data_IF_551177515123
#
_entry.id   IF_551177515123
#
_cell.length_a   1.000
_cell.length_b   1.000
_cell.length_c   1.000
_cell.angle_alpha   90.00
_cell.angle_beta   90.00
_cell.angle_gamma   90.00
#
_symmetry.space_group_name_H-M   'P 1'
#
loop_
_entity.id
_entity.type
_entity.pdbx_description
1 polymer ?
#
# COMPACT_ATOMS: atom_id res chain seq x y z
N UNK A 1 -32.14 1.90 -3.61
CA UNK A 1 -31.40 2.54 -2.49
C UNK A 1 -31.22 4.02 -3.14
N UNK A 2 -31.03 5.32 -2.60
CA UNK A 2 -30.99 6.59 -3.33
C UNK A 2 -29.67 6.54 -4.20
N UNK A 3 -28.96 5.52 -4.00
CA UNK A 3 -27.27 5.54 -4.69
C UNK A 3 -27.55 4.86 -6.07
N UNK A 4 -28.47 3.95 -6.50
CA UNK A 4 -28.30 3.74 -7.72
C UNK A 4 -29.65 4.59 -8.27
N UNK A 5 -29.80 5.63 -8.12
CA UNK A 5 -30.95 6.48 -8.79
C UNK A 5 -29.40 7.48 -9.67
N UNK A 6 -29.80 8.35 -10.82
CA UNK A 6 -28.83 8.47 -11.74
C UNK A 6 -27.91 9.82 -11.08
N UNK A 7 -28.98 10.42 -10.03
CA UNK A 7 -28.53 11.68 -9.52
C UNK A 7 -28.46 11.45 -7.75
N UNK A 8 -28.79 10.26 -7.55
CA UNK A 8 -28.13 9.91 -6.04
C UNK A 8 -27.30 10.90 -4.75
N UNK A 9 -25.94 10.58 -5.75
CA UNK A 9 -24.94 10.88 -5.28
C UNK A 9 -24.94 12.95 -4.92
N UNK A 10 -25.86 13.39 -6.01
CA UNK A 10 -26.27 14.62 -6.00
C UNK A 10 -27.24 15.06 -4.96
N UNK A 11 -28.30 14.10 -4.67
CA UNK A 11 -28.63 14.40 -3.75
C UNK A 11 -28.49 14.08 -2.40
N UNK A 12 -27.26 13.11 -2.17
CA UNK A 12 -26.97 13.24 -1.25
C UNK A 12 -25.88 14.24 -0.65
N UNK A 13 -25.65 14.68 -1.46
CA UNK A 13 -24.80 16.21 -1.17
C UNK A 13 -25.62 17.07 -0.93
N UNK A 14 -26.71 17.33 -2.08
CA UNK A 14 -27.88 18.42 -1.59
C UNK A 14 -27.85 18.59 -0.25
N UNK A 15 -28.69 17.38 0.51
CA UNK A 15 -29.45 17.13 1.74
C UNK A 15 -28.24 17.13 2.85
N UNK A 16 -27.36 16.76 2.93
CA UNK A 16 -26.16 16.97 3.81
C UNK A 16 -25.88 18.64 3.96
N UNK A 17 -25.32 19.21 2.68
CA UNK A 17 -25.44 21.36 2.39
C UNK A 17 -26.55 21.36 3.41
N UNK A 18 -27.82 21.24 2.86
CA UNK A 18 -29.02 21.82 3.27
C UNK A 18 -28.78 21.81 5.14
N UNK A 19 -28.84 20.38 5.52
CA UNK A 19 -29.02 20.38 6.62
C UNK A 19 -28.02 20.79 7.79
N UNK A 20 -26.65 20.89 7.42
CA UNK A 20 -25.81 21.85 7.94
C UNK A 20 -26.09 23.23 7.91
N UNK A 21 -26.49 23.55 7.29
CA UNK A 21 -26.82 25.57 6.81
C UNK A 21 -28.06 25.42 7.50
N UNK A 22 -29.11 24.76 7.91
CA UNK A 22 -30.27 24.89 8.74
C UNK A 22 -29.70 24.70 10.14
N UNK A 23 -28.74 24.21 10.16
CA UNK A 23 -28.21 24.24 12.16
C UNK A 23 -27.42 24.94 12.25
N UNK A 24 -26.29 25.41 11.75
CA UNK A 24 -25.33 26.68 11.37
C UNK A 24 -24.39 25.99 11.51
N UNK A 25 -23.79 24.16 11.16
CA UNK A 25 -22.97 24.03 11.05
C UNK A 25 -21.84 24.29 9.97
N UNK A 26 -20.55 24.02 10.03
CA UNK A 26 -19.89 24.32 9.10
C UNK A 26 -19.91 23.08 7.98
N UNK A 27 -19.75 23.48 7.12
CA UNK A 27 -19.14 22.02 5.89
C UNK A 27 -17.61 21.55 6.08
N UNK A 28 -18.07 20.61 7.24
CA UNK A 28 -16.91 19.58 6.48
C UNK A 28 -17.40 18.30 6.61
N UNK A 29 -16.37 16.82 6.38
CA UNK A 29 -16.79 15.71 6.67
C UNK A 29 -17.47 15.25 7.46
N UNK A 30 -16.84 15.68 8.68
CA UNK A 30 -17.12 14.85 9.86
C UNK A 30 -18.25 15.48 10.45
N UNK A 31 -19.10 16.50 9.92
CA UNK A 31 -20.46 17.26 9.93
C UNK A 31 -21.14 16.50 9.14
N UNK A 32 -20.78 16.41 7.70
CA UNK A 32 -21.64 15.50 7.29
C UNK A 32 -22.59 14.08 7.16
N UNK A 33 -21.26 13.75 8.19
CA UNK A 33 -21.31 12.15 8.48
C UNK A 33 -22.75 12.28 9.55
N UNK A 34 -22.72 13.37 10.38
CA UNK A 34 -23.62 13.22 11.47
C UNK A 34 -25.27 13.00 11.26
N UNK A 35 -25.37 13.36 9.73
CA UNK A 35 -26.74 13.59 9.16
C UNK A 35 -26.98 12.64 8.49
N UNK A 36 -26.09 11.65 8.48
CA UNK A 36 -26.70 10.65 7.61
C UNK A 36 -26.84 8.99 8.41
N UNK A 37 -27.99 8.54 8.25
CA UNK A 37 -28.37 7.29 8.86
C UNK A 37 -27.85 6.10 8.92
N UNK A 38 -27.02 5.28 8.12
CA UNK A 38 -26.53 4.48 7.55
C UNK A 38 -25.16 4.53 7.03
N UNK A 39 -24.21 3.46 7.21
CA UNK A 39 -22.74 3.76 7.43
C UNK A 39 -22.35 3.07 5.29
N UNK A 40 -23.29 2.72 4.99
CA UNK A 40 -22.96 2.94 3.47
C UNK A 40 -23.28 4.15 2.76
N UNK A 41 -24.41 5.46 2.95
CA UNK A 41 -24.23 6.57 2.96
C UNK A 41 -22.94 7.46 3.42
N UNK A 42 -22.21 7.17 4.61
CA UNK A 42 -21.45 7.80 5.17
C UNK A 42 -20.03 7.48 4.03
N UNK A 43 -19.83 6.15 3.93
CA UNK A 43 -18.93 5.42 2.97
C UNK A 43 -19.00 6.43 1.97
N UNK A 44 -19.95 6.60 1.07
CA UNK A 44 -20.24 7.28 -0.18
C UNK A 44 -20.10 8.71 0.07
N UNK A 45 -20.02 9.51 1.11
CA UNK A 45 -19.43 10.91 1.32
C UNK A 45 -18.31 10.99 1.67
N UNK A 46 -17.35 9.67 2.59
CA UNK A 46 -16.24 9.49 2.13
C UNK A 46 -15.57 9.55 0.95
N UNK A 47 -15.89 8.85 0.35
CA UNK A 47 -15.27 8.56 -0.64
C UNK A 47 -15.15 9.81 -2.02
N UNK A 48 -16.35 10.51 -1.87
CA UNK A 48 -16.22 11.74 -2.45
C UNK A 48 -15.81 13.23 -2.09
N UNK A 49 -15.06 12.72 -1.03
CA UNK A 49 -14.15 13.69 -0.19
C UNK A 49 -12.65 13.28 -0.66
N UNK A 50 -12.85 11.87 -0.44
CA UNK A 50 -11.20 11.25 -1.01
C UNK A 50 -10.68 11.52 -2.30
N UNK A 51 -12.14 11.32 -3.36
CA UNK A 51 -11.58 11.28 -5.00
C UNK A 51 -11.46 12.97 -5.06
N UNK A 52 -11.98 14.05 -4.26
CA UNK A 52 -11.65 15.25 -4.46
C UNK A 52 -10.02 15.94 -4.08
N UNK A 53 -9.42 14.57 -3.13
CA UNK A 53 -7.98 15.17 -2.46
C UNK A 53 -7.03 15.70 -3.67
N UNK A 54 -6.38 16.38 -3.58
CA UNK A 54 -4.87 16.77 -4.47
C UNK A 54 -4.15 16.25 -3.89
N UNK A 55 -3.54 16.15 -2.56
CA UNK A 55 -2.44 15.43 -2.18
C UNK A 55 -2.87 14.01 -1.67
N UNK A 56 -1.68 13.67 -1.36
CA UNK A 56 -1.65 11.64 -0.97
C UNK A 56 -1.68 11.91 0.37
N UNK A 57 -1.28 12.92 0.88
CA UNK A 57 -1.30 12.94 2.56
C UNK A 57 -2.64 13.78 2.61
N UNK A 58 -2.95 14.52 2.58
CA UNK A 58 -4.52 14.54 2.77
C UNK A 58 -5.46 13.15 2.46
N UNK A 59 -5.58 12.30 1.46
CA UNK A 59 -5.96 11.18 1.13
C UNK A 59 -5.69 10.34 2.25
N UNK A 60 -4.62 10.14 2.47
CA UNK A 60 -4.47 9.15 3.50
C UNK A 60 -5.02 9.87 5.12
N UNK A 61 -5.53 11.15 5.35
CA UNK A 61 -5.49 11.68 6.46
C UNK A 61 -7.49 11.12 6.70
N UNK A 62 -7.42 11.15 5.63
CA UNK A 62 -9.58 10.94 5.28
C UNK A 62 -9.67 9.32 5.69
N UNK A 63 -8.65 8.43 4.81
CA UNK A 63 -8.54 6.91 5.06
C UNK A 63 -8.26 6.62 6.87
N UNK A 64 -7.66 7.18 7.10
CA UNK A 64 -7.09 7.13 8.54
C UNK A 64 -8.38 7.09 9.40
N UNK A 65 -8.75 8.21 9.34
CA UNK A 65 -10.14 8.63 9.86
C UNK A 65 -11.72 8.42 9.77
N UNK A 66 -11.79 7.53 8.59
CA UNK A 66 -13.06 7.64 7.74
C UNK A 66 -12.90 6.04 7.43
N UNK A 67 -12.04 5.48 6.84
CA UNK A 67 -11.89 4.10 5.85
C UNK A 67 -12.99 3.42 6.57
N UNK A 68 -12.99 2.89 8.24
CA UNK A 68 -13.67 2.39 8.49
C UNK A 68 -15.58 2.45 7.80
N UNK A 69 -15.66 3.27 7.01
CA UNK A 69 -16.77 2.85 6.34
C UNK A 69 -16.71 2.24 5.53
N UNK A 70 -15.42 2.20 4.32
CA UNK A 70 -15.16 1.67 3.30
C UNK A 70 -15.31 0.07 3.48
N UNK A 71 -16.26 -0.54 3.40
CA UNK A 71 -16.16 -2.45 3.20
C UNK A 71 -16.08 -2.95 2.27
N UNK A 72 -16.91 -2.43 1.41
CA UNK A 72 -17.31 -3.02 -0.10
C UNK A 72 -16.19 -2.97 -1.23
N UNK A 73 -16.45 -4.36 -2.49
CA UNK A 73 -14.98 -4.36 -3.20
C UNK A 73 -15.17 -3.28 -4.02
N UNK A 74 -16.70 -2.40 -3.97
CA UNK A 74 -16.69 -0.95 -5.15
C UNK A 74 -15.82 -0.13 -4.39
N UNK A 75 -15.95 0.29 -2.86
CA UNK A 75 -15.49 1.11 -1.92
C UNK A 75 -13.52 1.18 -2.14
N UNK A 76 -12.95 -0.37 -2.20
CA UNK A 76 -11.78 -0.77 -2.48
C UNK A 76 -11.34 -0.29 -3.81
N UNK A 77 -12.06 -0.48 -4.95
CA UNK A 77 -11.42 -0.17 -6.54
C UNK A 77 -11.58 1.16 -6.79
N UNK A 78 -12.52 2.25 -5.94
CA UNK A 78 -12.31 3.08 -6.01
C UNK A 78 -11.48 3.85 -5.03
N UNK A 79 -10.85 3.29 -3.91
CA UNK A 79 -9.91 3.78 -3.27
C UNK A 79 -8.57 3.89 -4.10
N UNK A 80 -8.21 2.82 -4.19
CA UNK A 80 -7.31 2.26 -5.08
C UNK A 80 -6.97 3.42 -6.66
N UNK A 81 -7.96 3.77 -6.98
CA UNK A 81 -7.81 5.13 -8.52
C UNK A 81 -7.42 6.15 -8.13
N UNK A 82 -8.21 6.20 -6.54
CA UNK A 82 -7.52 7.67 -5.96
C UNK A 82 -6.29 7.43 -5.72
N UNK A 83 -5.85 6.47 -4.97
CA UNK A 83 -4.13 6.27 -4.49
C UNK A 83 -3.59 6.27 -5.99
N UNK A 84 -3.58 5.14 -6.76
CA UNK A 84 -2.71 5.32 -8.21
C UNK A 84 -2.65 6.92 -8.92
N UNK A 85 -3.88 7.45 -9.05
CA UNK A 85 -3.90 9.34 -9.38
C UNK A 85 -2.87 9.85 -8.34
N UNK A 86 -3.22 10.08 -6.93
CA UNK A 86 -2.03 11.19 -6.66
C UNK A 86 -0.68 10.57 -5.83
N UNK A 87 -0.73 9.25 -5.99
CA UNK A 87 0.82 8.51 -5.88
C UNK A 87 1.73 9.02 -7.14
N UNK A 88 2.95 9.78 -6.76
CA UNK A 88 3.84 9.91 -8.08
C UNK A 88 4.86 9.16 -7.76
N UNK A 89 5.48 8.25 -6.25
CA UNK A 89 6.13 7.34 -6.22
C UNK A 89 7.69 8.06 -6.35
N UNK A 90 7.66 9.84 -5.80
CA UNK A 90 8.46 10.70 -5.46
C UNK A 90 9.26 10.01 -4.26
N UNK A 91 11.23 10.14 -4.36
CA UNK A 91 11.31 10.28 -2.97
C UNK A 91 10.93 11.66 -2.06
N UNK A 92 10.53 11.12 -0.58
CA UNK A 92 10.22 11.32 0.55
C UNK A 92 8.68 11.93 0.53
N UNK A 93 7.86 11.12 -0.81
CA UNK A 93 6.53 11.28 -0.28
C UNK A 93 6.36 9.95 0.57
N UNK A 94 4.80 9.97 0.65
CA UNK A 94 4.28 8.47 1.58
C UNK A 94 4.27 7.60 0.51
N UNK A 95 4.54 6.21 1.21
CA UNK A 95 4.56 4.98 -0.10
C UNK A 95 2.82 4.64 -0.22
N UNK A 96 2.92 4.57 -1.17
CA UNK A 96 1.25 4.04 -2.06
C UNK A 96 1.30 2.90 -1.40
N UNK A 97 -0.19 2.65 -0.24
CA UNK A 97 -0.01 0.96 0.67
C UNK A 97 -0.58 0.02 -0.13
N UNK A 98 -0.16 -1.01 0.17
CA UNK A 98 -0.62 -2.66 -0.72
C UNK A 98 -0.75 -3.58 0.47
N UNK A 99 -1.86 -4.22 0.21
CA UNK A 99 -2.13 -5.63 1.28
C UNK A 99 -2.09 -6.80 0.02
N UNK A 100 -1.37 -7.76 0.75
CA UNK A 100 -1.29 -8.95 -0.19
C UNK A 100 -1.39 -9.92 0.73
N UNK A 101 -2.03 -11.54 0.31
CA UNK A 101 -1.49 -12.56 1.60
C UNK A 101 -0.25 -13.10 1.73
N UNK A 102 0.05 -13.16 3.00
CA UNK A 102 1.35 -14.03 3.29
C UNK A 102 1.01 -15.45 3.03
N UNK A 103 2.43 -16.59 3.14
CA UNK A 103 2.42 -18.02 3.14
C UNK A 103 1.17 -18.95 3.95
N UNK A 104 0.38 -17.90 4.63
CA UNK A 104 -0.19 -18.58 5.18
C UNK A 104 -2.24 -18.38 5.04
N UNK A 105 -1.95 -16.85 4.32
CA UNK A 105 -2.93 -16.47 3.60
C UNK A 105 -4.10 -15.61 4.76
N UNK A 106 -3.12 -14.98 5.22
CA UNK A 106 -3.22 -13.60 6.11
C UNK A 106 -2.38 -12.18 5.65
N UNK A 107 -3.91 -11.66 5.80
CA UNK A 107 -3.17 -10.19 5.04
C UNK A 107 -2.37 -9.69 5.50
N UNK A 108 -2.01 -9.07 4.59
CA UNK A 108 -0.15 -8.02 5.29
C UNK A 108 -0.21 -7.02 4.25
N UNK A 109 0.21 -5.55 5.14
CA UNK A 109 0.36 -4.33 4.42
C UNK A 109 1.77 -3.81 4.35
N UNK A 110 2.01 -2.87 3.66
CA UNK A 110 2.82 -2.23 4.17
C UNK A 110 3.14 -1.69 5.48
N UNK A 111 2.03 -0.78 5.36
CA UNK A 111 1.83 0.04 6.40
C UNK A 111 1.80 -0.45 7.83
N UNK A 112 1.51 -2.02 7.79
CA UNK A 112 2.27 -2.63 9.31
C UNK A 112 3.65 -2.43 9.82
N UNK A 113 4.17 -2.20 9.14
CA UNK A 113 5.71 -2.25 9.26
C UNK A 113 6.07 -0.40 9.81
N UNK A 114 5.26 0.20 9.87
CA UNK A 114 6.01 1.48 10.28
C UNK A 114 6.54 1.81 11.54
N UNK A 115 7.52 2.46 11.92
CA UNK A 115 8.42 2.59 12.50
C UNK A 115 9.94 1.40 12.29
N UNK A 116 9.50 1.17 11.17
CA UNK A 116 10.40 -0.12 10.75
C UNK A 116 11.19 0.43 9.26
N UNK A 117 12.45 0.53 9.19
CA UNK A 117 12.94 0.77 7.11
C UNK A 117 12.42 -0.68 6.79
N UNK A 118 12.02 -0.45 5.62
CA UNK A 118 11.36 -1.95 4.74
C UNK A 118 12.10 -1.70 3.54
N UNK A 119 12.94 -2.77 3.29
CA UNK A 119 13.03 -3.15 2.10
C UNK A 119 11.67 -4.90 1.26
N UNK A 120 11.57 -3.48 0.17
CA UNK A 120 10.97 -4.90 -0.90
C UNK A 120 11.53 -5.03 -2.09
N UNK A 121 11.39 -6.28 -2.32
CA UNK A 121 11.84 -6.83 -3.45
C UNK A 121 10.35 -8.10 -4.13
N UNK A 122 9.97 -7.13 -5.52
CA UNK A 122 9.09 -7.41 -6.12
C UNK A 122 9.98 -9.02 -7.47
N UNK A 123 9.48 -9.83 -7.47
CA UNK A 123 9.92 -11.06 -7.89
C UNK A 123 8.85 -12.53 -8.23
N UNK A 124 9.19 -13.05 -8.92
CA UNK A 124 8.72 -14.61 -9.52
C UNK A 124 9.39 -15.75 -9.06
N UNK A 125 9.32 -16.83 -9.51
CA UNK A 125 9.33 -17.81 -9.31
C UNK A 125 10.12 -18.56 -10.84
N UNK A 126 9.37 -17.70 -11.97
CA UNK A 126 10.62 -17.74 -13.24
C UNK A 126 11.08 -16.79 -13.79
N UNK A 127 11.60 -15.87 -12.85
CA UNK A 127 12.01 -14.63 -13.11
C UNK A 127 13.66 -15.27 -12.53
N UNK A 128 14.80 -15.47 -13.71
CA UNK A 128 16.23 -16.00 -13.71
C UNK A 128 16.68 -15.33 -12.88
N UNK A 129 16.94 -13.88 -13.50
CA UNK A 129 17.47 -12.69 -12.60
C UNK A 129 17.49 -12.10 -11.46
N UNK A 130 16.21 -12.36 -10.93
CA UNK A 130 14.98 -12.34 -9.68
C UNK A 130 15.96 -13.42 -8.60
N UNK A 131 16.30 -14.68 -8.76
CA UNK A 131 16.58 -15.97 -8.52
C UNK A 131 18.11 -15.88 -8.37
N UNK A 132 19.05 -14.99 -8.81
CA UNK A 132 19.83 -14.92 -8.55
C UNK A 132 20.84 -14.01 -7.56
N UNK A 133 19.40 -13.48 -7.16
CA UNK A 133 20.20 -12.28 -6.46
C UNK A 133 18.85 -12.87 -4.80
N UNK A 134 18.50 -13.87 -4.63
CA UNK A 134 18.21 -14.54 -3.91
C UNK A 134 19.29 -14.77 -2.50
N UNK A 135 20.26 -15.53 -3.03
CA UNK A 135 21.42 -15.65 -1.90
C UNK A 135 22.11 -14.42 -1.40
N UNK A 136 21.64 -13.50 -2.05
CA UNK A 136 22.98 -12.23 -1.50
C UNK A 136 20.88 -11.58 -1.01
N UNK A 137 20.32 -11.59 -1.21
CA UNK A 137 18.89 -11.23 -0.28
C UNK A 137 19.35 -11.62 1.15
N UNK A 138 19.34 -13.27 1.32
CA UNK A 138 19.15 -14.52 2.38
C UNK A 138 20.70 -13.84 3.27
N UNK A 139 21.54 -13.38 2.66
CA UNK A 139 22.85 -13.02 3.10
C UNK A 139 22.73 -11.72 4.15
N UNK A 140 21.84 -10.95 3.13
CA UNK A 140 21.72 -9.54 3.63
C UNK A 140 20.75 -9.45 4.58
N UNK A 141 20.01 -10.00 4.70
CA UNK A 141 18.69 -10.11 6.05
C UNK A 141 19.40 -10.74 6.99
N UNK A 142 20.27 -11.87 7.47
CA UNK A 142 20.67 -12.09 8.47
C UNK A 142 21.80 -11.48 8.87
N UNK A 143 22.56 -10.38 8.11
CA UNK A 143 23.60 -9.73 8.77
C UNK A 143 22.83 -8.28 9.23
N UNK A 144 21.61 -8.29 8.72
CA UNK A 144 20.70 -7.47 9.50
C UNK A 144 19.65 -8.17 10.50
N UNK A 145 19.40 -9.04 10.88
CA UNK A 145 18.80 -9.79 11.80
C UNK A 145 19.25 -9.00 13.24
N UNK A 146 18.13 -8.76 14.44
CA UNK A 146 17.82 -7.89 15.63
C UNK A 146 18.38 -6.66 15.23
N UNK A 147 17.84 -5.76 13.90
CA UNK A 147 17.80 -4.63 13.26
C UNK A 147 16.35 -3.96 13.04
N UNK A 148 16.17 -2.96 13.06
CA UNK A 148 14.68 -2.14 12.28
C UNK A 148 14.56 -2.16 11.13
N UNK A 149 14.69 -3.36 10.27
CA UNK A 149 14.19 -3.43 8.81
C UNK A 149 13.49 -4.65 8.75
N UNK A 150 12.92 -4.47 8.12
CA UNK A 150 12.00 -5.63 7.21
C UNK A 150 12.30 -5.68 5.68
N UNK A 151 12.55 -7.33 5.63
CA UNK A 151 12.57 -7.77 4.34
C UNK A 151 11.02 -7.83 3.92
N UNK A 152 10.41 -7.64 3.02
CA UNK A 152 9.33 -8.43 2.19
C UNK A 152 9.51 -8.51 0.73
N UNK A 153 9.34 -9.81 0.70
CA UNK A 153 9.00 -10.58 -0.77
C UNK A 153 7.74 -10.43 -1.76
N UNK A 154 7.40 -9.96 -2.88
CA UNK A 154 6.43 -9.68 -3.56
C UNK A 154 6.07 -10.74 -4.53
N UNK A 155 5.68 -11.52 -4.47
CA UNK A 155 5.31 -12.32 -5.84
C UNK A 155 4.56 -12.09 -6.39
N UNK A 156 4.68 -11.87 -8.11
CA UNK A 156 3.59 -12.13 -8.93
C UNK A 156 3.37 -12.84 -9.77
N UNK A 157 3.92 -14.29 -9.49
CA UNK A 157 3.54 -15.00 -9.68
C UNK A 157 1.67 -15.68 -10.31
N UNK A 158 1.65 -16.26 -11.29
CA UNK A 158 0.41 -16.66 -11.68
C UNK A 158 -0.48 -17.25 -10.44
N UNK A 159 -1.39 -17.42 -10.26
CA UNK A 159 -2.43 -18.52 -9.21
C UNK A 159 -2.26 -19.68 -8.84
N UNK A 160 -1.83 -20.20 -10.06
CA UNK A 160 -2.11 -21.89 -10.49
C UNK A 160 -0.37 -21.98 -9.91
N UNK A 161 0.32 -21.14 -9.86
CA UNK A 161 2.15 -21.14 -9.72
C UNK A 161 2.09 -21.20 -8.14
N UNK A 162 1.12 -21.10 -7.22
CA UNK A 162 1.37 -20.68 -5.64
C UNK A 162 2.26 -21.38 -4.74
N UNK A 163 1.70 -22.69 -5.08
CA UNK A 163 2.26 -24.10 -5.04
C UNK A 163 3.78 -24.32 -5.09
N UNK A 164 4.22 -24.18 -6.56
CA UNK A 164 5.75 -23.53 -6.89
C UNK A 164 6.12 -22.36 -6.03
N UNK A 165 5.70 -21.73 -6.08
CA UNK A 165 6.35 -20.43 -4.92
C UNK A 165 6.47 -20.89 -3.32
N UNK A 166 5.54 -21.29 -2.71
CA UNK A 166 5.76 -22.42 -1.33
C UNK A 166 7.52 -23.02 -1.52
N UNK A 167 7.41 -23.53 -2.83
CA UNK A 167 8.35 -24.80 -2.91
C UNK A 167 10.01 -23.95 -2.90
N UNK A 168 9.79 -22.95 -3.46
CA UNK A 168 10.82 -21.89 -3.75
C UNK A 168 11.16 -21.38 -2.56
N UNK A 169 10.38 -20.79 -1.68
CA UNK A 169 10.40 -20.39 -0.45
C UNK A 169 11.20 -20.80 0.51
N UNK A 170 10.95 -22.19 0.67
CA UNK A 170 11.59 -23.17 1.10
C UNK A 170 13.23 -23.71 0.90
N UNK A 171 13.18 -23.80 -0.52
CA UNK A 171 14.22 -23.95 -1.06
C UNK A 171 15.30 -23.49 -0.78
N UNK A 172 15.14 -22.01 -1.30
CA UNK A 172 16.35 -20.84 -1.09
C UNK A 172 16.07 -20.02 0.45
N UNK A 173 15.41 -20.49 1.42
CA UNK A 173 15.68 -20.20 2.61
C UNK A 173 15.37 -18.57 2.89
N UNK A 174 14.10 -18.42 2.23
CA UNK A 174 13.10 -16.65 2.17
C UNK A 174 12.44 -16.95 3.66
N UNK A 175 13.00 -16.46 4.66
CA UNK A 175 12.80 -15.91 5.75
C UNK A 175 11.91 -15.41 6.25
N UNK A 176 11.89 -13.67 5.47
CA UNK A 176 11.18 -12.56 5.85
C UNK A 176 10.18 -12.72 5.62
N UNK A 177 9.23 -11.86 5.27
CA UNK A 177 7.80 -11.37 4.96
C UNK A 177 7.20 -11.84 3.37
N UNK A 178 6.82 -12.84 3.41
CA UNK A 178 6.90 -13.57 1.92
C UNK A 178 5.11 -13.36 1.26
N UNK A 179 4.59 -12.31 0.49
CA UNK A 179 3.33 -11.65 0.00
C UNK A 179 3.26 -12.52 -1.64
N UNK A 180 2.15 -12.89 -1.78
CA UNK A 180 1.49 -13.50 -2.78
C UNK A 180 0.33 -12.30 -3.64
N UNK A 181 1.37 -11.69 -4.54
CA UNK A 181 0.31 -10.21 -4.69
C UNK A 181 -0.25 -10.87 -6.38
N UNK A 182 -0.05 -11.91 -6.95
CA UNK A 182 -0.50 -12.46 -8.22
C UNK A 182 -0.21 -11.66 -9.27
N UNK A 183 -0.90 -11.67 -10.62
CA UNK A 183 -0.35 -11.07 -12.27
C UNK A 183 -0.54 -9.74 -11.96
N UNK A 184 0.40 -8.50 -12.47
CA UNK A 184 -0.29 -7.36 -12.81
C UNK A 184 -0.58 -6.40 -11.66
N UNK A 185 -0.17 -6.83 -10.40
CA UNK A 185 -0.56 -6.57 -9.37
C UNK A 185 -0.70 -4.92 -9.09
N UNK A 186 -1.34 -4.50 -8.16
CA UNK A 186 -1.70 -2.88 -8.14
C UNK A 186 -0.08 -2.30 -7.52
N UNK A 187 0.78 -2.81 -7.05
CA UNK A 187 2.33 -2.70 -6.73
C UNK A 187 2.93 -1.89 -7.51
N UNK A 188 2.56 -2.69 -8.66
CA UNK A 188 3.72 -2.59 -10.27
C UNK A 188 3.19 -1.08 -11.12
N UNK A 189 1.15 -0.95 -10.80
CA UNK A 189 0.86 0.21 -11.29
C UNK A 189 1.01 1.49 -10.35
N UNK A 190 1.28 0.89 -9.15
CA UNK A 190 1.09 2.43 -8.24
C UNK A 190 2.90 3.07 -8.15
N UNK A 191 4.08 2.18 -8.02
CA UNK A 191 5.36 2.85 -8.41
C UNK A 191 5.61 2.93 -10.07
N UNK A 192 4.90 2.64 -11.24
CA UNK A 192 4.89 2.67 -12.31
C UNK A 192 5.97 2.05 -12.76
N UNK A 193 6.28 0.66 -12.32
CA UNK A 193 7.25 -0.36 -13.27
C UNK A 193 6.69 -1.35 -14.20
N UNK A 194 7.30 -2.12 -15.08
CA UNK A 194 6.79 -3.39 -15.35
C UNK A 194 7.80 -4.24 -15.70
N UNK A 195 8.86 -4.30 -14.94
CA UNK A 195 10.17 -5.12 -15.26
C UNK A 195 10.08 -5.58 -13.78
N UNK A 196 10.85 -7.14 -13.44
CA UNK A 196 11.39 -7.59 -12.11
C UNK A 196 12.67 -7.93 -12.38
N UNK A 197 13.58 -8.01 -11.32
CA UNK A 197 13.71 -7.69 -9.85
C UNK A 197 13.24 -6.37 -10.21
N UNK A 198 12.59 -5.93 -9.09
CA UNK A 198 12.58 -4.93 -8.26
C UNK A 198 12.63 -4.52 -6.59
N UNK A 199 13.78 -3.34 -6.68
CA UNK A 199 13.66 -3.21 -5.14
C UNK A 199 13.26 -2.24 -4.73
N UNK A 200 12.58 -1.86 -4.11
CA UNK A 200 12.28 -0.29 -3.37
C UNK A 200 12.74 -0.84 -1.43
N UNK A 201 12.91 0.74 -1.17
CA UNK A 201 13.11 1.15 0.46
C UNK A 201 12.32 2.48 0.38
N UNK A 202 11.30 1.80 1.96
CA UNK A 202 10.94 2.83 2.51
C UNK A 202 11.59 3.26 3.84
N UNK A 203 11.18 4.34 4.75
CA UNK A 203 11.39 4.66 5.57
C UNK A 203 10.77 4.55 6.73
N UNK A 204 11.28 4.72 7.97
CA UNK A 204 10.55 4.61 9.13
C UNK A 204 9.24 4.89 9.38
N UNK A 205 8.97 6.33 8.18
CA UNK A 205 7.45 6.93 8.38
C UNK A 205 6.57 6.50 7.38
N UNK A 206 7.69 5.30 6.08
CA UNK A 206 7.02 4.80 5.40
C UNK A 206 6.72 5.70 4.09
N UNK A 207 7.38 6.23 3.97
CA UNK A 207 8.04 7.43 2.90
C UNK A 207 8.94 6.67 1.82
N UNK A 208 8.76 6.86 0.56
CA UNK A 208 9.56 6.60 -0.40
C UNK A 208 10.96 6.95 0.20
N UNK A 209 11.65 5.83 -0.37
CA UNK A 209 13.65 6.26 -0.44
C UNK A 209 13.94 6.34 -1.57
N UNK A 210 13.32 5.40 -2.31
CA UNK A 210 13.70 4.65 -3.50
C UNK A 210 12.83 3.68 -3.73
N UNK A 211 11.99 3.67 -5.25
CA UNK A 211 11.20 2.79 -5.96
C UNK A 211 12.15 2.15 -6.85
N UNK A 212 13.65 2.20 -7.23
CA UNK A 212 14.43 1.50 -8.13
C UNK A 212 16.05 1.62 -6.91
N UNK A 213 15.50 0.15 -6.01
CA UNK A 213 16.98 0.43 -5.00
C UNK A 213 18.30 -0.29 -5.89
N UNK A 214 19.24 -0.03 -5.55
CA UNK A 214 20.21 -1.04 -6.14
C UNK A 214 20.09 -2.72 -5.33
N UNK A 215 21.06 -3.54 -6.17
CA UNK A 215 20.58 -4.75 -5.33
C UNK A 215 21.01 -5.71 -4.80
N UNK A 216 20.77 -6.31 -3.88
CA UNK A 216 21.08 -7.00 -2.90
C UNK A 216 22.31 -7.77 -3.16
N UNK A 217 22.98 -8.12 -4.32
CA UNK A 217 24.44 -8.33 -4.50
C UNK A 217 25.59 -7.05 -4.26
N UNK A 218 24.44 -5.81 -4.43
CA UNK A 218 25.76 -4.64 -4.31
C UNK A 218 25.76 -3.93 -2.87
N UNK A 219 26.95 -3.35 -2.90
CA UNK A 219 27.39 -3.15 -1.15
C UNK A 219 26.78 -1.88 -1.21
N UNK A 220 26.01 -1.43 -2.10
CA UNK A 220 25.64 0.11 -1.84
C UNK A 220 24.24 -0.29 -1.62
N UNK A 221 23.36 -1.21 -1.34
CA UNK A 221 22.01 -1.58 -0.67
C UNK A 221 22.50 -1.36 0.80
N UNK A 222 23.26 -2.18 1.17
CA UNK A 222 23.49 -2.72 2.46
C UNK A 222 23.83 -1.11 3.61
N UNK A 223 24.71 -0.58 2.66
CA UNK A 223 25.23 1.02 2.85
C UNK A 223 23.72 2.02 3.30
N UNK A 224 22.93 1.89 2.22
CA UNK A 224 21.78 2.54 2.30
C UNK A 224 20.86 2.52 3.25
N UNK A 225 20.63 1.12 3.28
CA UNK A 225 19.87 0.45 5.10
C UNK A 225 20.53 0.99 6.27
N UNK A 226 21.81 0.51 6.43
CA UNK A 226 22.27 0.96 7.53
C UNK A 226 21.96 2.79 7.80
N UNK A 227 22.59 3.49 6.62
CA UNK A 227 22.03 5.00 6.67
C UNK A 227 20.86 4.85 7.52
N UNK A 228 19.63 4.62 6.78
CA UNK A 228 18.70 4.50 7.08
C UNK A 228 18.69 4.82 8.57
N UNK A 229 18.79 3.19 9.24
CA UNK A 229 19.02 2.67 10.50
C UNK A 229 19.28 3.64 11.12
N UNK A 230 20.70 4.34 10.90
CA UNK A 230 21.30 5.49 12.21
C UNK A 230 21.10 6.82 11.79
N UNK A 231 20.15 7.19 10.91
CA UNK A 231 18.97 8.82 10.65
C UNK A 231 18.28 8.86 11.50
N UNK A 232 17.67 8.05 12.56
CA UNK A 232 16.46 8.11 13.31
C UNK A 232 17.06 8.44 14.84
N UNK A 233 18.14 8.72 15.17
CA UNK A 233 18.88 9.01 16.52
C UNK A 233 18.23 10.48 16.75
#
# INVERSE_FOLDING_TARGET
SVLEQPYGYDYLQRYTTFALAKEGEKDNLSNRLKWLPDDLLKAEIVLWYAERCRTYENYQKILGEYGSFLTTENHRERMNAVSARLYQGKKGEMAADFTYPDRNGKLVSLSDFRGKVVLVDVWATWCGPCRAEIPHLVKLEKEMEGKDVVFIGVSIDQKKDHRKWLEVLEQEGLSGVQLFAGVSPQIMKDYKFTTIPRFMVFDREGKVVTTNSPRPSSPELKKLLEKLLNSGL
#
